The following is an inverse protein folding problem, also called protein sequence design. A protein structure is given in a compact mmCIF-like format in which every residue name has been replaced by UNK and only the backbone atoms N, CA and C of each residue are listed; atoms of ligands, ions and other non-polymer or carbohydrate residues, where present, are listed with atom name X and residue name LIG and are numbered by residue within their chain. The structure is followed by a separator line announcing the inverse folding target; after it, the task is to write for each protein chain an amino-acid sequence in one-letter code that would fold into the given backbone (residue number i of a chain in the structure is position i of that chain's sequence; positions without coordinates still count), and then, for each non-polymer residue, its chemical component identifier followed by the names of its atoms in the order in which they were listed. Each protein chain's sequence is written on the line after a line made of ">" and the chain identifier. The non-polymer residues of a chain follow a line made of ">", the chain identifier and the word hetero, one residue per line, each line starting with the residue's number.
data_IF_175810293323
#
_entry.id   IF_175810293323
#
_cell.length_a   1.000
_cell.length_b   1.000
_cell.length_c   1.000
_cell.angle_alpha   90.00
_cell.angle_beta   90.00
_cell.angle_gamma   90.00
#
_symmetry.space_group_name_H-M   'P 1'
#
loop_
_entity.id
_entity.type
_entity.pdbx_description
1 polymer ?
#
# COMPACT_ATOMS: atom_id res chain seq x y z
N UNK A 1 -2.16 19.36 2.66
CA UNK A 1 -1.84 18.10 2.80
C UNK A 1 -3.36 17.16 1.94
N UNK A 2 -2.25 16.18 0.98
CA UNK A 2 -3.56 15.45 0.48
C UNK A 2 -4.14 14.58 1.42
N UNK A 3 -3.11 13.78 2.10
CA UNK A 3 -3.29 12.80 3.48
C UNK A 3 -4.03 13.43 4.41
N UNK A 4 -4.92 13.00 5.52
CA UNK A 4 -5.52 13.03 6.35
C UNK A 4 -5.04 12.33 7.36
N UNK A 5 -4.54 12.45 8.32
CA UNK A 5 -4.36 11.53 10.29
C UNK A 5 -5.57 11.91 11.17
N UNK A 6 -5.98 10.51 11.83
CA UNK A 6 -6.86 10.89 12.99
C UNK A 6 -6.04 9.74 13.59
N UNK A 7 -6.61 10.06 14.59
CA UNK A 7 -6.76 8.90 16.07
C UNK A 7 -7.68 7.79 16.10
N UNK A 8 -7.35 6.53 15.88
CA UNK A 8 -8.64 5.43 16.04
C UNK A 8 -8.33 3.99 17.00
N UNK A 9 -9.26 4.51 18.01
CA UNK A 9 -9.29 2.95 18.63
C UNK A 9 -9.11 1.70 17.82
N UNK A 10 -8.89 0.35 17.71
CA UNK A 10 -9.31 -0.65 17.47
C UNK A 10 -8.73 -2.15 18.23
N UNK A 11 -9.50 -3.12 18.58
CA UNK A 11 -9.00 -4.05 20.07
C UNK A 11 -9.48 -5.21 19.56
N UNK A 12 -8.72 -5.92 19.73
CA UNK A 12 -8.57 -7.77 19.30
C UNK A 12 -8.86 -7.99 20.94
N UNK A 13 -10.56 -8.69 21.35
CA UNK A 13 -11.04 -9.06 22.79
C UNK A 13 -10.89 -10.50 22.09
N UNK A 14 -10.41 -11.64 23.63
CA UNK A 14 -10.00 -12.82 23.37
C UNK A 14 -9.32 -13.37 22.26
N UNK A 15 -8.25 -12.46 22.29
CA UNK A 15 -7.21 -12.97 21.48
C UNK A 15 -8.32 -12.97 19.77
N UNK A 16 -9.06 -12.61 19.13
CA UNK A 16 -9.89 -12.83 18.37
C UNK A 16 -9.44 -11.36 17.26
N UNK A 17 -9.57 -11.99 15.64
CA UNK A 17 -9.65 -11.12 14.77
C UNK A 17 -10.42 -10.42 14.53
N UNK A 18 -9.73 -8.86 14.79
CA UNK A 18 -10.93 -8.13 14.61
C UNK A 18 -10.71 -6.57 13.59
N UNK A 19 -11.75 -6.23 12.87
CA UNK A 19 -11.62 -5.25 11.86
C UNK A 19 -12.55 -4.29 12.09
N UNK A 20 -11.46 -2.80 11.01
CA UNK A 20 -12.81 -1.84 11.63
C UNK A 20 -12.32 -0.92 10.15
N UNK A 21 -13.39 -0.57 9.21
CA UNK A 21 -13.51 0.06 8.03
C UNK A 21 -13.19 1.80 8.80
N UNK A 22 -12.39 2.34 7.69
CA UNK A 22 -12.17 3.57 7.69
C UNK A 22 -13.43 4.52 6.75
N UNK A 23 -14.44 4.98 6.77
CA UNK A 23 -15.70 5.22 6.42
C UNK A 23 -15.30 6.36 5.21
N UNK A 24 -14.82 7.37 6.08
CA UNK A 24 -14.15 8.50 5.08
C UNK A 24 -12.78 8.29 4.19
N UNK A 25 -12.15 7.22 4.30
CA UNK A 25 -10.95 6.58 3.56
C UNK A 25 -11.03 5.94 2.22
N UNK A 26 -10.74 6.08 1.46
CA UNK A 26 -10.60 5.33 0.05
C UNK A 26 -9.56 4.29 0.12
N UNK A 27 -8.38 4.61 0.99
CA UNK A 27 -7.32 4.14 0.99
C UNK A 27 -6.64 4.61 2.60
N UNK A 28 -5.99 3.50 3.45
CA UNK A 28 -4.98 3.65 4.62
C UNK A 28 -3.54 3.51 4.06
N UNK A 29 -2.44 4.91 4.47
CA UNK A 29 -1.45 4.77 3.89
C UNK A 29 -0.97 4.40 4.95
N UNK A 30 -0.56 5.10 6.09
CA UNK A 30 -0.24 4.49 7.73
C UNK A 30 -0.74 4.25 8.48
N UNK A 31 -0.91 2.97 9.70
CA UNK A 31 -0.93 2.89 10.74
C UNK A 31 0.01 2.42 11.65
N UNK A 32 0.10 3.77 12.75
CA UNK A 32 1.06 3.21 14.04
C UNK A 32 0.48 3.29 15.45
N UNK A 33 0.96 2.95 16.30
CA UNK A 33 0.52 2.52 17.60
C UNK A 33 1.31 4.18 18.14
N UNK A 34 -0.31 4.65 18.80
CA UNK A 34 0.17 6.08 19.79
C UNK A 34 -0.18 5.15 20.96
N UNK A 35 -0.79 4.72 21.77
CA UNK A 35 -1.54 4.42 23.14
C UNK A 35 -1.99 3.08 22.71
N UNK A 36 -0.78 1.85 23.65
CA UNK A 36 -1.58 0.48 23.77
C UNK A 36 -1.66 0.55 24.64
N UNK A 37 -3.24 -0.49 24.44
CA UNK A 37 -4.20 -0.45 25.79
C UNK A 37 -4.29 -2.19 26.42
N UNK A 38 -3.23 -2.83 25.45
CA UNK A 38 -2.81 -4.27 25.74
C UNK A 38 -1.77 -4.90 26.70
N UNK A 39 -2.04 -5.81 27.29
CA UNK A 39 -0.79 -6.50 27.35
C UNK A 39 -0.20 -7.23 26.37
N UNK A 40 -0.73 -7.36 25.52
CA UNK A 40 -0.31 -8.14 24.09
C UNK A 40 0.78 -7.09 23.46
N UNK A 41 1.50 -7.81 22.43
CA UNK A 41 2.15 -7.08 21.28
C UNK A 41 1.63 -6.47 20.33
N UNK A 42 1.79 -5.12 19.77
CA UNK A 42 0.88 -4.55 18.89
C UNK A 42 2.46 -4.03 17.98
N UNK A 43 2.39 -5.41 16.82
CA UNK A 43 3.33 -5.06 15.42
C UNK A 43 2.99 -5.26 14.39
N UNK A 44 3.35 -4.23 13.45
CA UNK A 44 2.77 -3.65 12.46
C UNK A 44 3.12 -5.08 11.60
N UNK A 45 2.00 -5.85 11.15
CA UNK A 45 1.94 -6.87 9.78
C UNK A 45 1.72 -8.52 11.02
N UNK A 46 1.78 -8.38 12.17
CA UNK A 46 1.88 -9.76 13.00
C UNK A 46 0.53 -9.24 13.70
N UNK A 47 0.01 -8.43 14.21
CA UNK A 47 -0.91 -8.36 15.14
C UNK A 47 -1.78 -7.17 15.20
N UNK A 48 -1.25 -6.22 14.45
CA UNK A 48 -2.17 -5.27 13.89
C UNK A 48 -1.89 -5.42 11.96
N UNK A 49 -2.53 -4.25 11.06
CA UNK A 49 -2.08 -3.62 10.25
C UNK A 49 -3.53 -3.25 9.16
N UNK A 50 -3.12 -2.92 7.96
CA UNK A 50 -4.33 -2.58 7.28
C UNK A 50 -4.36 -2.64 5.73
N UNK A 51 -5.58 -3.04 5.03
CA UNK A 51 -5.41 -3.22 3.99
C UNK A 51 -6.39 -2.77 3.30
N UNK A 52 -6.20 -1.82 2.21
CA UNK A 52 -7.24 -0.85 1.32
C UNK A 52 -7.72 0.63 2.58
N UNK A 53 -9.34 0.64 2.94
CA UNK A 53 -9.63 1.32 3.80
C UNK A 53 -10.34 0.33 4.92
N UNK A 54 -9.51 -0.66 5.32
CA UNK A 54 -9.78 -1.63 6.49
C UNK A 54 -8.73 -1.24 7.63
N UNK A 55 -8.78 -1.28 8.70
CA UNK A 55 -8.14 -1.46 9.80
C UNK A 55 -8.18 -2.97 10.35
N UNK A 56 -7.14 -3.32 10.71
CA UNK A 56 -7.29 -4.76 11.58
C UNK A 56 -6.21 -4.89 12.81
N UNK A 57 -6.94 -5.78 13.92
CA UNK A 57 -6.01 -5.78 14.97
C UNK A 57 -6.39 -8.03 15.16
N UNK A 58 -5.79 -8.44 15.75
CA UNK A 58 -5.15 -9.87 16.20
C UNK A 58 -4.36 -10.10 17.21
N UNK A 59 -5.06 -11.38 17.99
CA UNK A 59 -3.83 -11.91 19.26
C UNK A 59 -3.92 -10.73 20.04
N UNK A 60 -5.03 -10.31 20.44
CA UNK A 60 -5.40 -9.73 21.65
C UNK A 60 -4.39 -7.82 21.75
N UNK A 61 -4.13 -7.81 20.76
CA UNK A 61 -3.47 -6.07 20.44
C UNK A 61 -4.85 -5.20 20.52
N UNK A 62 -4.66 -4.64 21.37
CA UNK A 62 -5.53 -3.43 21.74
C UNK A 62 -5.01 -2.19 21.43
N UNK A 63 -5.00 -1.18 21.00
CA UNK A 63 -4.48 0.44 20.95
C UNK A 63 -5.46 1.57 20.45
N UNK A 64 -4.82 2.91 20.64
CA UNK A 64 -5.43 3.96 19.85
C UNK A 64 -3.90 3.65 18.86
N UNK A 65 -4.30 4.06 17.32
CA UNK A 65 -3.73 4.29 15.90
C UNK A 65 -3.32 5.48 15.52
N UNK A 66 -2.47 6.04 14.99
CA UNK A 66 -2.88 6.79 14.56
C UNK A 66 -2.88 6.60 13.07
N UNK A 67 -3.69 6.67 11.89
CA UNK A 67 -4.06 6.24 11.07
C UNK A 67 -4.28 7.14 9.44
N UNK A 68 -3.51 7.46 8.71
CA UNK A 68 -3.07 8.42 7.74
C UNK A 68 -3.90 7.83 6.64
N UNK A 69 -4.15 8.59 5.99
CA UNK A 69 -5.11 7.98 4.37
C UNK A 69 -5.84 9.07 3.71
N UNK A 70 -5.60 8.73 2.57
CA UNK A 70 -6.71 9.16 1.26
C UNK A 70 -7.59 9.09 1.72
N UNK A 71 -8.63 10.41 1.59
CA UNK A 71 -10.24 10.37 1.79
C UNK A 71 -10.38 10.26 0.96
N UNK A 72 -11.55 10.01 0.92
CA UNK A 72 -13.02 9.77 -0.25
C UNK A 72 -12.65 10.33 -1.48
N UNK A 73 -12.07 9.93 -2.48
CA UNK A 73 -11.96 10.28 -3.78
C UNK A 73 -13.27 9.67 -4.59
N UNK A 74 -13.29 10.67 -5.81
CA UNK A 74 -14.24 10.02 -6.88
C UNK A 74 -13.37 8.86 -7.49
N UNK A 75 -13.95 7.64 -7.50
CA UNK A 75 -13.55 6.41 -8.14
C UNK A 75 -14.25 5.75 -9.24
N UNK A 76 -13.22 5.34 -10.73
CA UNK A 76 -14.16 4.94 -11.80
C UNK A 76 -13.87 3.52 -11.78
N UNK A 77 -15.03 2.68 -11.90
CA UNK A 77 -14.62 1.71 -11.85
C UNK A 77 -15.24 0.67 -13.60
N UNK A 78 -14.60 -0.06 -13.61
CA UNK A 78 -15.03 -1.22 -15.22
C UNK A 78 -14.91 -2.52 -14.88
N UNK A 79 -15.62 -2.98 -15.64
CA UNK A 79 -15.69 -4.48 -15.78
C UNK A 79 -14.29 -4.79 -17.09
N UNK A 80 -13.12 -5.78 -16.71
CA UNK A 80 -12.13 -6.29 -17.24
C UNK A 80 -12.03 -7.78 -17.51
N UNK A 81 -12.36 -8.38 -18.83
CA UNK A 81 -12.10 -9.90 -18.23
C UNK A 81 -10.56 -10.14 -18.22
N UNK A 82 -9.94 -10.66 -17.86
CA UNK A 82 -8.68 -11.29 -17.21
C UNK A 82 -8.57 -12.42 -17.38
N UNK A 83 -8.09 -14.00 -17.85
CA UNK A 83 -7.87 -14.67 -18.16
C UNK A 83 -6.01 -15.64 -18.04
N UNK A 84 -5.86 -16.39 -16.67
CA UNK A 84 -5.20 -17.45 -17.15
C UNK A 84 -5.14 -19.01 -17.69
N UNK A 85 -4.20 -18.27 -18.75
CA UNK A 85 -4.97 -20.01 -19.52
C UNK A 85 -3.29 -21.34 -19.26
N UNK A 86 -3.70 -22.18 -19.42
CA UNK A 86 -3.22 -23.25 -19.52
C UNK A 86 -2.39 -23.41 -17.68
N UNK A 87 -2.86 -22.51 -16.74
CA UNK A 87 -2.34 -22.35 -15.30
C UNK A 87 -1.57 -21.05 -15.70
N UNK A 88 -1.09 -19.89 -16.60
CA UNK A 88 0.38 -19.66 -16.85
C UNK A 88 -0.67 -18.15 -16.04
N UNK A 89 0.83 -17.59 -15.61
CA UNK A 89 0.61 -15.95 -15.10
C UNK A 89 -0.08 -15.20 -16.21
N UNK A 90 -0.55 -13.91 -16.26
CA UNK A 90 -1.05 -13.19 -17.48
C UNK A 90 -1.67 -11.86 -16.43
N UNK A 91 -0.96 -10.89 -17.46
CA UNK A 91 -1.17 -9.54 -16.89
C UNK A 91 -1.91 -8.66 -17.75
N UNK A 92 -2.45 -7.57 -17.22
CA UNK A 92 -3.34 -6.56 -18.51
C UNK A 92 -2.90 -5.08 -17.73
N UNK A 93 -2.54 -4.08 -18.64
CA UNK A 93 -2.55 -2.76 -17.86
C UNK A 93 -4.01 -1.96 -18.04
N UNK A 94 -4.20 -1.71 -17.19
CA UNK A 94 -5.28 -0.66 -17.24
C UNK A 94 -5.12 0.79 -17.24
N UNK A 95 -5.53 1.32 -18.61
CA UNK A 95 -5.21 2.75 -18.98
C UNK A 95 -5.57 3.78 -17.76
N UNK A 96 -5.44 4.55 -17.58
CA UNK A 96 -5.81 5.98 -16.36
C UNK A 96 -5.86 5.64 -14.96
N UNK A 97 -5.57 4.14 -15.04
CA UNK A 97 -5.96 3.93 -13.53
C UNK A 97 -3.92 3.75 -12.74
N UNK A 98 -4.36 5.00 -11.80
CA UNK A 98 -3.32 5.33 -11.14
C UNK A 98 -3.38 4.67 -9.77
N UNK A 99 -4.20 4.43 -9.22
CA UNK A 99 -4.29 3.52 -7.72
C UNK A 99 -5.35 2.95 -8.00
N UNK A 100 -5.41 2.02 -7.83
CA UNK A 100 -6.36 0.55 -7.47
C UNK A 100 -6.82 0.82 -6.27
N UNK A 101 -8.39 0.51 -6.17
CA UNK A 101 -8.93 0.97 -4.66
C UNK A 101 -9.50 -0.28 -4.17
N UNK A 102 -9.95 -1.26 -5.72
CA UNK A 102 -10.84 -2.64 -5.23
C UNK A 102 -10.39 -3.43 -6.90
N UNK A 103 -10.78 -4.95 -6.74
CA UNK A 103 -10.52 -5.57 -7.54
C UNK A 103 -11.79 -6.88 -6.89
N UNK A 104 -12.85 -6.88 -7.94
CA UNK A 104 -13.46 -8.30 -7.20
C UNK A 104 -14.06 -9.06 -8.57
N UNK A 105 -14.20 -10.30 -8.21
CA UNK A 105 -15.06 -11.16 -9.13
C UNK A 105 -16.12 -10.86 -9.44
N UNK A 106 -16.70 -10.52 -10.89
CA UNK A 106 -18.30 -10.46 -11.16
C UNK A 106 -18.83 -11.35 -11.77
N UNK A 107 -18.08 -11.71 -12.95
CA UNK A 107 -18.42 -13.16 -13.48
C UNK A 107 -17.14 -13.84 -13.82
N UNK A 108 -17.45 -15.55 -12.94
CA UNK A 108 -16.49 -16.28 -12.85
C UNK A 108 -16.47 -17.37 -14.00
N UNK A 109 -15.55 -17.23 -15.01
CA UNK A 109 -15.40 -17.86 -16.38
C UNK A 109 -14.17 -19.36 -16.42
N UNK A 110 -13.78 -19.65 -14.82
CA UNK A 110 -13.23 -20.70 -14.43
C UNK A 110 -13.93 -22.19 -13.39
N UNK A 111 -13.30 -23.01 -13.66
CA UNK A 111 -13.70 -24.34 -12.63
C UNK A 111 -12.34 -23.89 -11.55
N UNK A 112 -11.11 -23.60 -11.95
CA UNK A 112 -10.35 -23.19 -10.83
C UNK A 112 -10.99 -21.52 -9.91
N UNK A 113 -10.37 -21.85 -8.54
CA UNK A 113 -10.58 -20.48 -8.33
C UNK A 113 -10.19 -18.95 -8.40
N UNK A 114 -10.93 -17.82 -8.27
CA UNK A 114 -10.62 -16.77 -8.00
C UNK A 114 -10.68 -16.00 -6.52
N UNK A 115 -9.36 -16.15 -6.04
CA UNK A 115 -9.01 -15.65 -4.51
C UNK A 115 -7.76 -14.65 -5.05
N UNK A 116 -8.05 -13.23 -4.17
CA UNK A 116 -7.64 -12.07 -4.19
C UNK A 116 -6.03 -12.29 -3.40
N UNK A 117 -5.32 -11.83 -4.04
CA UNK A 117 -3.73 -11.84 -3.64
C UNK A 117 -2.88 -13.35 -3.84
N UNK A 118 -3.75 -14.09 -4.50
CA UNK A 118 -3.20 -15.82 -4.76
C UNK A 118 -3.61 -15.71 -6.33
N UNK A 119 -4.67 -15.73 -6.82
CA UNK A 119 -4.74 -15.89 -8.43
C UNK A 119 -4.91 -15.04 -8.90
N UNK A 120 -5.87 -13.77 -8.55
CA UNK A 120 -5.76 -12.52 -9.07
C UNK A 120 -5.44 -10.95 -7.83
N UNK A 121 -4.99 -10.20 -9.04
CA UNK A 121 -4.56 -9.33 -8.20
C UNK A 121 -4.19 -7.82 -8.97
N UNK A 122 -3.93 -7.27 -7.99
CA UNK A 122 -3.24 -5.53 -9.04
C UNK A 122 -1.67 -5.27 -8.14
N UNK A 123 -1.71 -4.08 -9.23
CA UNK A 123 0.12 -3.43 -8.58
C UNK A 123 -0.21 -1.95 -9.09
N UNK A 124 -0.35 -1.08 -8.25
CA UNK A 124 -0.38 0.23 -8.27
C UNK A 124 1.17 0.79 -9.29
N UNK A 125 2.22 0.17 -9.28
CA UNK A 125 3.38 1.08 -9.71
C UNK A 125 3.07 1.17 -11.20
N UNK A 126 2.63 0.24 -11.73
CA UNK A 126 2.90 -0.10 -13.55
C UNK A 126 1.01 -0.11 -14.01
N UNK A 127 0.48 0.16 -12.71
CA UNK A 127 -1.28 0.10 -13.34
C UNK A 127 -1.57 -0.93 -13.81
N UNK A 128 -1.24 -1.76 -13.26
CA UNK A 128 -1.48 -3.78 -14.11
C UNK A 128 -2.19 -4.22 -12.95
N UNK A 129 -3.53 -5.05 -13.96
CA UNK A 129 -4.18 -6.45 -12.97
C UNK A 129 -3.43 -7.26 -13.67
N UNK A 130 -3.49 -8.14 -12.94
CA UNK A 130 -3.13 -10.18 -12.73
C UNK A 130 -3.66 -11.08 -12.46
N UNK A 131 -4.07 -11.97 -12.95
CA UNK A 131 -4.46 -13.69 -12.88
C UNK A 131 -3.27 -14.46 -13.27
N UNK A 132 -3.05 -15.83 -12.04
CA UNK A 132 -2.55 -16.62 -12.39
C UNK A 132 -3.49 -17.88 -11.70
N UNK A 133 -2.57 -19.36 -11.96
CA UNK A 133 -3.23 -20.42 -11.49
C UNK A 133 -4.03 -20.66 -11.96
N UNK A 134 -5.00 -20.09 -13.50
CA UNK A 134 -6.28 -21.00 -14.00
C UNK A 134 -7.83 -20.02 -13.26
N UNK A 135 -7.10 -19.12 -12.94
CA UNK A 135 -8.64 -18.07 -12.62
C UNK A 135 -8.54 -17.32 -13.65
N UNK A 136 -9.54 -17.14 -14.28
CA UNK A 136 -10.25 -16.67 -15.79
C UNK A 136 -11.76 -15.88 -15.04
N UNK A 137 -11.72 -15.12 -15.17
CA UNK A 137 -13.36 -14.13 -14.56
C UNK A 137 -13.57 -12.79 -15.38
N UNK A 138 -14.67 -12.34 -15.52
CA UNK A 138 -14.81 -10.48 -15.17
C UNK A 138 -14.42 -10.21 -14.23
N UNK A 139 -13.74 -9.11 -13.87
CA UNK A 139 -13.70 -8.61 -12.88
C UNK A 139 -14.05 -6.81 -12.87
N UNK A 140 -14.87 -6.56 -11.70
CA UNK A 140 -15.21 -5.40 -11.93
C UNK A 140 -13.74 -4.61 -11.21
N UNK A 141 -13.11 -3.87 -11.52
CA UNK A 141 -11.54 -3.43 -11.25
C UNK A 141 -12.02 -1.33 -11.03
N UNK A 142 -11.92 -0.88 -9.64
CA UNK A 142 -12.66 -0.16 -9.07
C UNK A 142 -10.86 1.07 -8.75
N UNK A 143 -10.83 2.20 -9.11
CA UNK A 143 -8.98 2.81 -9.45
C UNK A 143 -9.67 3.99 -9.59
N UNK A 144 -8.69 5.63 -8.27
CA UNK A 144 -8.28 6.48 -8.81
C UNK A 144 -8.17 6.80 -10.40
N UNK A 145 -8.26 7.85 -11.08
CA UNK A 145 -7.54 8.43 -12.43
C UNK A 145 -6.45 8.78 -11.79
N UNK A 146 -5.71 9.50 -12.14
CA UNK A 146 -4.18 10.16 -12.29
C UNK A 146 -3.19 10.06 -13.04
N UNK A 147 -1.71 10.32 -12.55
CA UNK A 147 -0.50 9.93 -12.87
C UNK A 147 0.04 9.45 -11.82
N UNK A 148 1.02 8.23 -12.39
CA UNK A 148 1.87 7.61 -11.80
C UNK A 148 3.52 8.06 -12.33
N UNK A 149 4.01 8.96 -11.33
CA UNK A 149 5.07 9.99 -11.53
C UNK A 149 6.03 9.32 -11.11
N UNK A 150 7.63 9.16 -11.57
CA UNK A 150 8.43 8.78 -10.79
C UNK A 150 9.45 10.12 -11.37
N UNK A 151 10.26 10.29 -10.65
CA UNK A 151 11.22 11.38 -10.08
C UNK A 151 12.34 11.12 -9.58
N UNK A 152 13.94 11.33 -9.68
CA UNK A 152 15.11 10.76 -9.38
C UNK A 152 15.11 11.99 -8.10
N UNK A 153 15.45 11.26 -7.12
CA UNK A 153 15.19 12.43 -5.88
C UNK A 153 16.27 12.10 -4.79
N UNK A 154 17.27 12.94 -4.60
CA UNK A 154 18.72 12.42 -3.82
C UNK A 154 17.42 12.83 -2.30
N UNK A 155 18.22 11.84 -1.56
CA UNK A 155 18.07 12.14 0.29
C UNK A 155 19.26 11.56 0.95
N UNK A 156 19.64 12.01 1.97
CA UNK A 156 20.77 11.51 2.54
C UNK A 156 20.84 11.75 4.03
N UNK A 157 21.02 10.32 4.35
CA UNK A 157 21.61 10.58 5.96
C UNK A 157 22.99 10.98 6.11
N UNK A 158 22.81 12.12 6.69
CA UNK A 158 24.86 12.82 6.97
C UNK A 158 25.06 12.90 8.21
N UNK A 159 26.08 12.70 8.66
CA UNK A 159 26.51 12.53 9.93
C UNK A 159 25.53 10.84 11.25
N UNK A 160 25.13 10.23 10.26
CA UNK A 160 24.00 8.97 10.32
C UNK A 160 23.07 9.54 10.81
N UNK A 161 22.76 10.85 10.90
CA UNK A 161 20.92 11.13 11.40
C UNK A 161 20.19 10.70 10.15
N UNK A 162 18.30 10.62 10.84
CA UNK A 162 17.51 10.60 10.70
C UNK A 162 17.00 11.42 9.41
N UNK A 163 16.62 11.23 8.29
CA UNK A 163 16.15 12.77 7.65
C UNK A 163 15.09 11.93 6.79
N UNK A 164 14.45 13.12 6.45
CA UNK A 164 13.00 13.27 5.91
C UNK A 164 12.94 13.82 4.42
N UNK A 165 12.15 13.76 3.41
CA UNK A 165 11.65 14.30 2.40
C UNK A 165 10.46 14.31 1.98
N UNK A 166 9.42 15.52 2.35
CA UNK A 166 7.99 15.13 2.11
C UNK A 166 7.65 15.45 0.20
N UNK A 167 7.26 14.56 -0.28
CA UNK A 167 7.04 14.81 -2.07
C UNK A 167 5.35 15.80 -2.26
N UNK A 168 5.65 17.08 -2.11
CA UNK A 168 4.29 17.57 -2.54
C UNK A 168 3.07 17.56 -3.34
N UNK A 169 3.71 16.80 -4.32
CA UNK A 169 3.13 16.10 -5.78
C UNK A 169 2.25 14.99 -5.77
N UNK A 170 3.28 14.11 -4.45
CA UNK A 170 2.71 12.82 -4.28
C UNK A 170 1.89 13.15 -2.88
N UNK A 171 0.26 12.14 -3.31
CA UNK A 171 -0.53 12.06 -2.49
C UNK A 171 -0.16 10.45 -1.74
N UNK A 172 0.45 9.51 -2.29
CA UNK A 172 0.84 8.28 -1.65
C UNK A 172 2.10 7.60 -2.56
N UNK A 173 2.97 7.06 -1.96
CA UNK A 173 4.32 6.33 -2.45
C UNK A 173 3.68 5.01 -2.49
N UNK A 174 4.04 4.51 -3.18
CA UNK A 174 3.65 2.47 -3.45
C UNK A 174 5.20 2.16 -3.38
N UNK A 175 6.51 2.24 -3.87
CA UNK A 175 7.60 1.88 -4.24
C UNK A 175 8.53 2.66 -4.19
N UNK A 176 9.76 2.95 -3.47
CA UNK A 176 10.91 3.71 -3.71
C UNK A 176 12.37 2.97 -3.57
N UNK A 177 12.97 2.85 -4.64
CA UNK A 177 14.22 1.89 -4.98
C UNK A 177 15.46 2.60 -5.37
N UNK A 178 16.58 2.53 -4.78
CA UNK A 178 17.82 2.77 -4.70
C UNK A 178 18.15 2.53 -6.34
N UNK A 179 18.31 4.24 -7.25
CA UNK A 179 19.04 4.36 -8.34
C UNK A 179 20.92 4.18 -8.21
N UNK A 180 21.25 5.01 -7.61
CA UNK A 180 22.73 5.51 -7.49
C UNK A 180 23.11 5.39 -5.96
N UNK A 181 23.72 4.46 -5.35
CA UNK A 181 23.82 4.69 -3.69
C UNK A 181 25.16 5.71 -3.68
N UNK A 182 25.50 6.70 -2.66
CA UNK A 182 26.01 7.76 -2.75
C UNK A 182 27.17 6.91 -1.31
N UNK A 183 26.55 6.66 -0.13
CA UNK A 183 27.40 6.12 0.90
C UNK A 183 27.87 4.80 0.56
N UNK A 184 29.05 4.87 1.31
CA UNK A 184 29.77 2.79 1.88
C UNK A 184 28.74 2.52 2.17
N UNK A 185 28.16 3.25 3.78
CA UNK A 185 26.78 2.67 4.50
C UNK A 185 25.22 2.06 3.61
N UNK A 186 24.69 0.77 3.77
CA UNK A 186 24.13 -0.05 3.11
C UNK A 186 22.75 0.71 2.81
N UNK A 187 21.81 0.94 1.98
CA UNK A 187 20.61 1.28 1.70
C UNK A 187 19.82 0.17 1.63
N UNK A 188 19.10 -0.62 2.26
CA UNK A 188 18.12 -1.38 2.67
C UNK A 188 16.69 -0.65 3.09
N UNK A 189 15.82 -0.87 2.11
CA UNK A 189 14.45 -0.77 2.19
C UNK A 189 13.80 -1.13 3.71
N UNK A 190 13.74 -0.45 4.16
CA UNK A 190 12.15 -1.02 5.68
C UNK A 190 13.37 -0.55 6.33
N UNK A 191 14.93 -0.81 6.08
CA UNK A 191 15.73 -0.38 7.73
C UNK A 191 16.63 0.77 7.79
N UNK A 192 16.88 1.29 6.49
CA UNK A 192 17.74 2.47 6.37
C UNK A 192 17.79 3.35 5.47
N UNK A 193 16.31 2.83 4.24
CA UNK A 193 15.66 4.11 3.79
C UNK A 193 14.05 3.38 3.70
N UNK A 194 13.21 4.29 3.25
CA UNK A 194 11.55 3.88 3.01
C UNK A 194 10.95 4.89 2.50
N UNK A 195 9.58 5.17 3.02
CA UNK A 195 8.68 5.83 2.78
C UNK A 195 7.32 5.59 3.37
N UNK A 196 6.56 6.21 3.88
CA UNK A 196 5.52 7.03 4.65
C UNK A 196 4.79 7.58 3.97
N UNK A 197 3.49 7.39 3.64
CA UNK A 197 2.04 8.33 2.79
C UNK A 197 3.44 9.00 1.77
N UNK A 198 3.35 10.39 2.09
CA UNK A 198 4.27 11.33 0.86
C UNK A 198 5.63 11.24 1.11
N UNK A 199 5.92 10.96 2.40
CA UNK A 199 7.02 11.63 2.85
C UNK A 199 8.05 10.48 2.74
N UNK A 200 9.37 10.23 1.76
CA UNK A 200 11.03 9.94 2.20
C UNK A 200 11.19 9.82 3.27
N UNK A 201 12.16 8.60 3.60
CA UNK A 201 13.31 8.93 4.60
C UNK A 201 14.16 8.13 4.07
N UNK A 202 15.50 8.48 5.33
CA UNK A 202 16.81 7.61 5.31
C UNK A 202 17.43 7.51 6.47
N UNK A 203 18.05 6.78 6.78
CA UNK A 203 19.04 6.78 7.96
C UNK A 203 19.93 5.71 8.41
N UNK A 204 20.63 6.00 9.18
CA UNK A 204 22.15 5.17 9.59
C UNK A 204 23.81 5.48 8.66
N UNK A 205 23.21 6.38 8.42
CA UNK A 205 24.39 7.29 7.00
C UNK A 205 23.92 6.31 5.41
N UNK A 206 22.63 5.80 4.93
CA UNK A 206 22.10 5.50 3.88
C UNK A 206 22.37 6.99 2.79
N UNK A 207 22.56 7.33 1.64
CA UNK A 207 22.68 8.08 0.92
C UNK A 207 22.78 7.87 -0.36
N UNK A 208 21.70 8.14 -1.33
CA UNK A 208 21.02 7.88 -2.64
C UNK A 208 20.18 8.75 -3.14
N UNK A 209 20.70 8.46 -4.51
CA UNK A 209 19.72 8.91 -5.76
C UNK A 209 18.36 8.24 -5.47
N UNK A 210 17.04 8.41 -5.09
CA UNK A 210 16.04 7.31 -4.97
C UNK A 210 15.09 7.80 -6.49
N UNK A 211 14.43 6.80 -6.84
CA UNK A 211 13.31 6.86 -8.13
C UNK A 211 12.59 6.35 -6.82
N UNK A 212 11.35 7.10 -6.19
CA UNK A 212 9.91 6.55 -5.59
C UNK A 212 8.66 6.40 -7.07
N UNK A 213 7.87 5.81 -7.06
CA UNK A 213 6.73 5.78 -7.94
C UNK A 213 5.41 6.08 -6.90
N UNK A 214 4.93 7.44 -6.97
CA UNK A 214 3.99 7.58 -6.14
C UNK A 214 2.94 7.84 -6.98
N UNK A 215 1.30 7.81 -6.65
CA UNK A 215 -0.03 9.06 -7.28
C UNK A 215 0.18 10.08 -7.35
N UNK A 216 0.26 11.19 -8.42
CA UNK A 216 -0.54 12.34 -8.07
C UNK A 216 -1.71 11.74 -8.50
N UNK A 217 -2.98 12.92 -7.71
CA UNK A 217 -4.03 13.21 -8.88
C UNK A 217 -4.02 13.82 -9.66
#
# INVERSE_FOLDING_TARGET
>A
DPDKCKTIRVESWSYKYAEKVVEDASYVLNMTVVDRQSAAACTLGESFGYQKATLWVDHGCRADFKVCYLPVMPTECQTLRVESWNYKYAEKVVEGAALFINMTVEDRQSEASCDLDKSFGFYNQNSTVWVNHGCRADFNICYLKGAVTTSTINVSSWNYQYATKVLPAASCIYSMRVVNQQSAAPCTLGTTYGFVANTMWVDDGCRADFKPSYYSP
#
